data_IF_876958008541
#
_entry.id   IF_876958008541
#
_cell.length_a   1.000
_cell.length_b   1.000
_cell.length_c   1.000
_cell.angle_alpha   90.00
_cell.angle_beta   90.00
_cell.angle_gamma   90.00
#
_symmetry.space_group_name_H-M   'P 1'
#
loop_
_entity.id
_entity.type
_entity.pdbx_description
1 polymer ?
#
# COMPACT_ATOMS: atom_id res chain seq x y z
N UNK A 1 -9.32 9.07 12.57
CA UNK A 1 -8.25 8.28 12.58
C UNK A 1 -8.31 7.20 11.85
N UNK A 2 -7.30 6.75 10.68
CA UNK A 2 -7.33 5.71 9.77
C UNK A 2 -7.05 4.31 10.27
N UNK A 3 -7.73 3.51 9.70
CA UNK A 3 -7.20 2.57 10.52
C UNK A 3 -6.82 1.02 9.33
N UNK A 4 -5.65 0.70 9.43
CA UNK A 4 -5.21 -0.22 8.41
C UNK A 4 -5.49 -1.54 8.35
N UNK A 5 -5.35 -2.37 7.45
CA UNK A 5 -5.20 -3.62 7.58
C UNK A 5 -3.95 -4.16 6.30
N UNK A 6 -3.71 -4.53 7.21
CA UNK A 6 -2.10 -5.13 6.34
C UNK A 6 -2.05 -6.62 5.63
N UNK A 7 -2.08 -6.21 4.70
CA UNK A 7 -1.83 -8.51 3.74
C UNK A 7 -0.45 -8.24 3.50
N UNK A 8 -0.18 -9.42 3.80
CA UNK A 8 0.78 -9.89 3.89
C UNK A 8 1.95 -9.51 5.35
N UNK A 9 3.13 -10.60 5.76
CA UNK A 9 4.22 -10.28 6.47
C UNK A 9 5.04 -10.56 6.44
N UNK A 10 5.64 -9.41 5.69
CA UNK A 10 7.51 -9.99 5.14
C UNK A 10 8.32 -8.66 5.57
N UNK A 11 9.48 -8.42 5.16
CA UNK A 11 10.68 -7.70 5.43
C UNK A 11 9.97 -6.21 5.35
N UNK A 12 9.09 -5.98 4.28
CA UNK A 12 9.57 -4.47 4.38
C UNK A 12 7.94 -3.99 5.52
N UNK A 13 6.58 -4.83 5.68
CA UNK A 13 5.59 -4.66 6.75
C UNK A 13 6.22 -4.50 8.07
N UNK A 14 7.16 -5.58 8.55
CA UNK A 14 8.24 -5.55 9.82
C UNK A 14 8.83 -4.09 10.43
N UNK A 15 9.59 -4.00 9.24
CA UNK A 15 10.84 -3.25 9.21
C UNK A 15 10.54 -1.78 9.01
N UNK A 16 9.13 -1.29 7.82
CA UNK A 16 8.84 -0.03 7.39
C UNK A 16 7.27 0.06 7.57
N UNK A 17 6.42 -0.60 7.53
CA UNK A 17 4.90 0.02 6.75
C UNK A 17 4.53 -0.16 8.49
N UNK A 18 4.72 -1.22 9.57
CA UNK A 18 3.46 -1.12 10.74
C UNK A 18 4.29 -0.32 11.71
N UNK A 19 5.99 -0.56 11.73
CA UNK A 19 6.16 0.49 12.74
C UNK A 19 5.52 2.37 12.10
N UNK A 20 5.85 2.18 10.67
CA UNK A 20 5.31 3.61 10.32
C UNK A 20 3.60 4.02 11.01
N UNK A 21 2.76 3.09 10.99
CA UNK A 21 1.34 3.11 11.13
C UNK A 21 1.43 2.90 12.71
N UNK A 22 2.05 2.01 13.31
CA UNK A 22 2.10 2.88 14.80
C UNK A 22 2.60 4.13 15.22
N UNK A 23 3.73 4.93 14.47
CA UNK A 23 4.38 5.85 14.42
C UNK A 23 3.29 7.07 14.71
N UNK A 24 2.43 6.95 13.64
CA UNK A 24 1.42 7.76 13.06
C UNK A 24 0.67 8.32 13.97
N UNK A 25 -0.07 9.23 14.97
CA UNK A 25 -0.65 9.51 15.96
C UNK A 25 -2.57 9.47 15.28
N UNK A 26 -2.53 9.30 13.66
CA UNK A 26 -3.56 9.29 12.92
C UNK A 26 -3.81 8.50 12.17
N UNK A 27 -3.07 6.95 12.88
CA UNK A 27 -3.04 6.34 11.96
C UNK A 27 -3.37 4.72 13.23
N UNK A 28 -4.05 3.69 12.88
CA UNK A 28 -4.32 2.39 13.47
C UNK A 28 -4.25 1.37 12.61
N UNK A 29 -3.26 0.13 13.00
CA UNK A 29 -3.10 -0.98 12.92
C UNK A 29 -4.36 -1.65 13.34
N UNK A 30 -5.66 -2.06 12.76
CA UNK A 30 -6.51 -2.89 12.56
C UNK A 30 -6.39 -4.17 12.51
N UNK A 31 -5.72 -4.79 11.66
CA UNK A 31 -5.28 -5.93 11.81
C UNK A 31 -4.29 -6.76 10.99
N UNK A 32 -4.16 -8.35 10.59
CA UNK A 32 -2.90 -8.53 9.80
C UNK A 32 -3.78 -9.75 9.27
N UNK A 33 -3.21 -9.55 7.44
CA UNK A 33 -3.88 -11.20 6.94
C UNK A 33 -2.67 -11.63 6.44
N UNK A 34 -2.59 -12.74 6.65
CA UNK A 34 -1.30 -13.45 6.84
C UNK A 34 -1.59 -14.99 6.99
N UNK A 35 -0.94 -15.68 5.95
CA UNK A 35 -0.77 -17.17 5.74
C UNK A 35 -0.50 -17.86 7.05
N UNK A 36 0.87 -17.24 8.03
CA UNK A 36 0.86 -17.48 9.61
C UNK A 36 0.31 -16.71 10.46
N UNK A 37 -0.93 -16.79 11.26
CA UNK A 37 -1.66 -15.78 12.66
C UNK A 37 -0.57 -15.74 13.37
N UNK A 38 0.60 -16.87 13.46
CA UNK A 38 1.66 -16.39 14.72
C UNK A 38 2.27 -15.21 14.60
N UNK A 39 2.59 -14.89 13.26
CA UNK A 39 3.53 -13.18 12.83
C UNK A 39 2.48 -12.34 13.72
N UNK A 40 1.06 -11.87 13.66
CA UNK A 40 0.58 -10.93 13.98
C UNK A 40 0.50 -10.75 15.40
N UNK A 41 1.34 -11.71 16.13
CA UNK A 41 1.08 -11.22 17.71
C UNK A 41 2.19 -10.62 18.45
N UNK A 42 3.07 -10.91 17.71
CA UNK A 42 3.75 -9.53 17.91
C UNK A 42 3.44 -8.38 17.75
N UNK A 43 2.32 -7.88 17.34
CA UNK A 43 1.90 -6.89 16.95
C UNK A 43 0.15 -6.45 18.20
N UNK A 44 0.18 -7.35 18.93
CA UNK A 44 -1.11 -7.81 19.42
C UNK A 44 -2.41 -7.12 18.91
N UNK A 45 -2.78 -7.32 17.40
CA UNK A 45 -3.70 -7.55 16.63
C UNK A 45 -4.24 -9.21 16.31
N UNK A 46 -5.57 -8.81 15.50
CA UNK A 46 -6.35 -10.33 15.28
C UNK A 46 -5.33 -9.76 13.88
N UNK A 47 -4.85 -11.68 13.63
CA UNK A 47 -5.11 -12.23 12.30
C UNK A 47 -6.17 -12.66 11.70
N UNK A 48 -6.36 -12.88 10.42
CA UNK A 48 -7.38 -13.90 9.69
C UNK A 48 -6.38 -14.75 8.10
N UNK A 49 -6.44 -15.40 7.65
CA UNK A 49 -6.00 -16.12 6.48
C UNK A 49 -6.79 -15.67 5.86
N UNK A 50 -8.11 -15.73 5.67
CA UNK A 50 -8.55 -15.31 4.49
C UNK A 50 -9.15 -13.59 4.38
N UNK A 51 -9.08 -13.26 3.20
CA UNK A 51 -9.34 -11.66 2.98
C UNK A 51 -10.80 -11.06 2.84
N UNK A 52 -11.44 -11.70 2.26
CA UNK A 52 -12.47 -11.73 2.33
C UNK A 52 -13.50 -11.14 3.97
N UNK A 53 -12.88 -12.23 4.60
CA UNK A 53 -13.33 -12.53 6.26
C UNK A 53 -12.90 -10.99 6.98
N UNK A 54 -11.30 -11.08 7.06
CA UNK A 54 -11.34 -9.27 7.02
C UNK A 54 -11.24 -8.48 6.58
N UNK A 55 -11.88 -8.13 5.39
CA UNK A 55 -12.15 -6.85 5.34
C UNK A 55 -13.68 -6.82 5.52
N UNK A 56 -14.66 -7.73 6.08
CA UNK A 56 -15.79 -7.63 6.46
C UNK A 56 -15.88 -7.57 8.04
N UNK A 57 -14.47 -8.04 8.96
CA UNK A 57 -15.02 -8.24 10.46
C UNK A 57 -13.55 -7.13 11.29
N UNK A 58 -12.79 -6.60 10.23
CA UNK A 58 -11.51 -5.67 10.51
C UNK A 58 -12.04 -4.45 11.38
N UNK A 59 -13.20 -3.78 10.34
CA UNK A 59 -13.15 -2.21 10.66
C UNK A 59 -12.72 -1.58 9.85
N UNK A 60 -11.63 -1.72 8.95
CA UNK A 60 -10.89 -1.35 8.35
C UNK A 60 -10.97 0.16 7.45
N UNK A 61 -10.75 1.08 7.21
CA UNK A 61 -10.78 2.36 6.30
C UNK A 61 -9.35 1.84 5.35
N UNK A 62 -8.50 1.47 5.39
CA UNK A 62 -7.63 1.22 3.82
C UNK A 62 -6.88 -0.41 4.26
N UNK A 63 -6.61 -0.39 3.10
CA UNK A 63 -5.62 -2.08 3.05
C UNK A 63 -4.32 -1.66 2.47
N UNK A 64 -3.23 -1.95 3.34
CA UNK A 64 -1.98 -2.20 2.65
C UNK A 64 -1.11 -3.59 2.10
N UNK A 65 -1.21 -3.60 0.82
CA UNK A 65 -0.95 -5.42 -0.11
C UNK A 65 0.55 -4.71 0.20
N UNK A 66 1.09 -6.03 0.77
CA UNK A 66 2.57 -6.21 0.86
C UNK A 66 2.70 -8.02 0.64
N UNK A 67 1.68 -8.21 -0.47
CA UNK A 67 2.35 -10.12 -1.13
C UNK A 67 2.96 -10.23 -1.99
N UNK A 68 3.47 -11.49 -2.50
CA UNK A 68 3.99 -11.72 -3.35
C UNK A 68 2.94 -10.90 -4.96
N UNK A 69 4.03 -10.50 -6.04
CA UNK A 69 3.07 -9.39 -6.84
C UNK A 69 2.02 -10.03 -7.76
N UNK A 70 2.13 -11.09 -7.77
CA UNK A 70 0.90 -11.98 -8.22
C UNK A 70 -0.49 -12.00 -7.78
N UNK A 71 -0.08 -11.25 -6.27
CA UNK A 71 -1.50 -11.20 -5.63
C UNK A 71 -2.19 -9.84 -5.92
N UNK A 72 -1.14 -8.92 -6.11
CA UNK A 72 -1.39 -7.52 -5.55
C UNK A 72 -2.73 -6.56 -6.40
N UNK A 73 -2.78 -7.14 -7.48
CA UNK A 73 -3.73 -7.02 -8.49
C UNK A 73 -5.39 -7.39 -7.99
N UNK A 74 -5.35 -8.57 -7.77
CA UNK A 74 -6.36 -9.46 -6.99
C UNK A 74 -6.97 -8.89 -6.10
N UNK A 75 -5.81 -8.92 -4.71
CA UNK A 75 -6.16 -8.11 -3.71
C UNK A 75 -6.52 -6.75 -3.70
N UNK A 76 -5.88 -6.13 -4.45
CA UNK A 76 -6.18 -4.23 -4.13
C UNK A 76 -7.95 -4.76 -4.67
N UNK A 77 -8.10 -5.18 -5.84
CA UNK A 77 -9.34 -4.88 -6.71
C UNK A 77 -10.63 -5.40 -5.79
N UNK A 78 -10.16 -6.44 -5.01
CA UNK A 78 -11.22 -7.17 -3.99
C UNK A 78 -11.45 -6.14 -3.02
N UNK A 79 -10.38 -5.32 -2.38
CA UNK A 79 -10.32 -4.60 -0.93
C UNK A 79 -11.06 -3.23 -1.93
N UNK A 80 -10.91 -2.79 -2.72
CA UNK A 80 -11.62 -1.30 -3.66
C UNK A 80 -12.49 -1.80 -3.59
N UNK A 81 -13.16 -2.63 -4.01
CA UNK A 81 -14.79 -3.49 -4.46
C UNK A 81 -15.25 -3.76 -2.77
N UNK A 82 -15.08 -3.95 -1.78
CA UNK A 82 -15.21 -3.86 -0.21
C UNK A 82 -15.59 -2.37 -0.09
N UNK A 83 -14.91 -1.03 -0.64
CA UNK A 83 -15.34 -0.15 0.01
C UNK A 83 -14.07 0.34 0.43
N UNK A 84 -13.43 -0.48 0.66
CA UNK A 84 -11.42 0.35 1.08
C UNK A 84 -10.76 1.04 0.53
N UNK A 85 -10.26 1.41 0.85
CA UNK A 85 -8.67 2.65 -0.20
C UNK A 85 -7.44 1.90 -0.01
N UNK A 86 -6.99 1.97 -1.00
CA UNK A 86 -5.89 0.92 -1.10
C UNK A 86 -4.09 1.45 -1.37
N UNK A 87 -2.87 1.33 -0.35
CA UNK A 87 -2.15 1.36 -1.03
C UNK A 87 -1.52 0.09 -0.91
N UNK A 88 -1.20 0.26 -2.25
CA UNK A 88 -0.18 -1.11 -2.75
C UNK A 88 1.41 -1.08 -3.30
N UNK A 89 2.06 -2.02 -2.52
CA UNK A 89 3.52 -2.20 -2.69
C UNK A 89 3.94 -2.77 -4.23
N UNK A 90 4.60 -1.72 -4.81
CA UNK A 90 5.38 -1.72 -6.16
C UNK A 90 6.19 -3.03 -6.26
N UNK A 91 6.17 -3.73 -7.77
CA UNK A 91 5.46 -2.99 -8.72
C UNK A 91 3.55 -3.26 -8.57
N UNK A 92 3.12 -2.51 -9.20
CA UNK A 92 1.44 -2.00 -8.96
C UNK A 92 0.88 -3.55 -9.56
N UNK A 93 1.17 -4.30 -10.10
CA UNK A 93 1.00 -5.26 -10.91
C UNK A 93 1.78 -5.97 -11.62
N UNK A 94 1.38 -7.37 -12.42
CA UNK A 94 2.71 -7.92 -13.18
C UNK A 94 2.58 -7.39 -14.65
N UNK A 95 1.39 -6.50 -15.00
CA UNK A 95 1.20 -5.98 -16.29
C UNK A 95 0.15 -5.13 -16.58
N UNK A 96 0.21 -4.13 -17.71
CA UNK A 96 -0.47 -2.76 -17.40
C UNK A 96 -2.15 -3.45 -17.71
N UNK A 97 -2.45 -4.28 -18.14
CA UNK A 97 -4.16 -4.89 -18.13
C UNK A 97 -4.39 -4.71 -16.84
N UNK A 98 -3.69 -5.63 -15.82
CA UNK A 98 -3.79 -5.68 -14.41
C UNK A 98 -4.15 -4.25 -13.65
N UNK A 99 -2.88 -3.29 -13.99
CA UNK A 99 -2.79 -2.15 -13.70
C UNK A 99 -4.15 -1.34 -13.98
N UNK A 100 -4.59 -1.43 -15.43
CA UNK A 100 -5.94 -0.69 -15.80
C UNK A 100 -6.96 -1.39 -14.91
N UNK A 101 -7.38 -2.34 -14.49
CA UNK A 101 -7.96 -3.49 -13.67
C UNK A 101 -7.88 -2.40 -12.31
N UNK A 102 -7.24 -2.36 -11.66
CA UNK A 102 -7.04 -1.41 -10.36
C UNK A 102 -7.42 -0.70 -10.14
N UNK A 103 -7.11 0.47 -11.68
CA UNK A 103 -7.81 1.61 -11.74
C UNK A 103 -9.43 1.58 -12.05
N UNK A 104 -9.76 0.99 -12.83
CA UNK A 104 -10.89 1.33 -13.06
C UNK A 104 -11.75 0.50 -11.81
N UNK A 105 -11.16 -0.30 -10.76
CA UNK A 105 -11.99 -0.50 -9.40
C UNK A 105 -12.12 0.30 -8.42
N UNK A 106 -10.64 1.54 -8.36
CA UNK A 106 -10.81 2.59 -7.70
C UNK A 106 -11.83 3.53 -7.87
N UNK A 107 -11.68 3.46 -9.60
CA UNK A 107 -12.64 4.57 -10.28
C UNK A 107 -14.09 4.20 -9.59
N UNK A 108 -14.69 3.47 -9.87
CA UNK A 108 -15.88 2.28 -9.51
C UNK A 108 -16.55 2.40 -8.45
N UNK A 109 -15.49 2.50 -7.62
CA UNK A 109 -15.81 2.42 -6.08
C UNK A 109 -15.56 3.40 -5.71
N UNK A 110 -15.09 4.78 -5.98
CA UNK A 110 -15.00 6.13 -5.17
C UNK A 110 -13.90 5.97 -3.93
N UNK A 111 -13.15 4.80 -4.28
CA UNK A 111 -11.94 4.77 -3.49
C UNK A 111 -10.04 5.00 -3.90
N UNK A 112 -9.80 5.65 -3.30
CA UNK A 112 -8.02 6.16 -3.45
C UNK A 112 -7.53 4.53 -3.71
N UNK A 113 -6.48 4.65 -4.90
CA UNK A 113 -5.52 3.80 -5.21
C UNK A 113 -4.23 4.19 -5.13
N UNK A 114 -3.23 3.96 -3.97
CA UNK A 114 -2.09 4.61 -4.18
C UNK A 114 -1.19 3.57 -4.43
N UNK A 115 0.06 3.69 -4.92
CA UNK A 115 1.18 2.58 -4.76
C UNK A 115 2.31 3.12 -3.72
N UNK A 116 3.19 2.45 -3.60
CA UNK A 116 4.01 2.89 -3.07
C UNK A 116 5.19 2.88 -3.19
N UNK A 117 5.63 4.19 -3.61
CA UNK A 117 7.05 4.52 -4.32
C UNK A 117 7.22 5.56 -3.55
N UNK A 118 7.58 5.79 -1.97
CA UNK A 118 7.62 6.28 -1.00
C UNK A 118 9.03 6.63 -1.39
N UNK A 119 10.13 6.59 -2.09
CA UNK A 119 11.29 7.35 -2.47
C UNK A 119 10.66 8.63 -2.96
N UNK A 120 9.84 8.74 -3.76
CA UNK A 120 9.29 10.17 -4.62
C UNK A 120 9.11 11.41 -3.80
N UNK A 121 8.68 10.98 -1.81
CA UNK A 121 8.55 11.76 -0.99
C UNK A 121 9.84 12.08 -0.10
N UNK A 122 10.84 11.48 -0.56
CA UNK A 122 12.03 12.01 -0.33
C UNK A 122 13.06 13.27 -0.58
N UNK A 123 13.23 14.06 0.84
CA UNK A 123 13.55 15.77 0.71
C UNK A 123 14.92 16.26 -0.39
N UNK A 124 15.39 14.68 -0.57
CA UNK A 124 16.47 15.37 -2.30
C UNK A 124 15.96 14.31 -3.31
N UNK A 125 15.08 14.12 -3.21
CA UNK A 125 14.26 13.76 -4.79
C UNK A 125 13.61 15.35 -5.05
N UNK A 126 12.74 15.63 -4.32
CA UNK A 126 12.35 16.35 -4.42
C UNK A 126 12.96 18.11 -4.52
N UNK A 127 13.92 17.85 -3.70
CA UNK A 127 15.11 19.53 -4.12
C UNK A 127 15.70 18.91 -5.78
N UNK A 128 15.77 17.80 -6.28
CA UNK A 128 16.57 17.64 -7.42
C UNK A 128 15.42 17.76 -8.61
N UNK A 129 14.17 17.73 -8.50
CA UNK A 129 12.96 18.19 -8.62
C UNK A 129 12.87 19.78 -9.37
N UNK A 130 12.90 19.96 -7.82
CA UNK A 130 13.14 21.62 -8.12
C UNK A 130 14.70 22.23 -8.71
N UNK A 131 15.42 21.88 -8.74
CA UNK A 131 16.77 22.24 -9.36
C UNK A 131 16.32 22.02 -10.88
N UNK A 132 16.20 20.77 -11.03
CA UNK A 132 15.39 20.89 -12.67
C UNK A 132 14.70 21.53 -13.22
N UNK A 133 13.51 21.86 -12.44
CA UNK A 133 12.84 23.05 -12.94
C UNK A 133 12.96 24.36 -13.00
N UNK A 134 14.18 24.63 -11.71
CA UNK A 134 14.87 25.95 -11.93
C UNK A 134 15.33 26.35 -13.41
N UNK A 135 15.84 25.19 -13.92
CA UNK A 135 16.38 25.10 -14.91
C UNK A 135 18.50 24.99 -14.53
N UNK A 136 18.36 24.84 -13.15
CA UNK A 136 19.70 25.23 -12.38
C UNK A 136 20.60 23.98 -12.84
N UNK A 137 20.26 22.73 -14.04
CA UNK A 137 21.39 21.84 -14.58
C UNK A 137 21.29 21.83 -15.87
N UNK A 138 20.85 22.76 -16.37
CA UNK A 138 20.23 23.26 -17.69
C UNK A 138 18.81 22.11 -17.92
N UNK A 139 18.93 21.85 -19.61
CA UNK A 139 18.10 21.23 -20.47
C UNK A 139 18.07 19.35 -20.02
N UNK A 140 17.57 18.99 -19.39
CA UNK A 140 18.02 17.34 -18.85
C UNK A 140 17.64 16.59 -20.47
N UNK A 141 19.03 15.83 -20.39
CA UNK A 141 19.12 15.04 -21.77
C UNK A 141 19.09 13.34 -21.80
N UNK A 142 19.81 12.82 -20.57
CA UNK A 142 19.29 11.75 -20.33
C UNK A 142 20.14 11.91 -18.70
N UNK A 143 19.09 10.34 -17.76
CA UNK A 143 19.42 10.39 -16.52
C UNK A 143 19.38 8.66 -16.95
N UNK A 144 20.92 8.17 -15.78
CA UNK A 144 21.01 6.77 -15.17
C UNK A 144 20.31 6.14 -13.89
#
# INVERSE_FOLDING_TARGET
MLHWLVIGVGDITTKRVIPAILAEPRSRLAGIVTRTPAKADAYGVRAWTDLTRALAESGCDAVYVATPNCLHAPQSIESLRAGKHVLCEKPMALNFAEACSMQQAAAQSGRTLGVAYYRRCYPKVNRAKELIAEGAIGRPVFAM
#
